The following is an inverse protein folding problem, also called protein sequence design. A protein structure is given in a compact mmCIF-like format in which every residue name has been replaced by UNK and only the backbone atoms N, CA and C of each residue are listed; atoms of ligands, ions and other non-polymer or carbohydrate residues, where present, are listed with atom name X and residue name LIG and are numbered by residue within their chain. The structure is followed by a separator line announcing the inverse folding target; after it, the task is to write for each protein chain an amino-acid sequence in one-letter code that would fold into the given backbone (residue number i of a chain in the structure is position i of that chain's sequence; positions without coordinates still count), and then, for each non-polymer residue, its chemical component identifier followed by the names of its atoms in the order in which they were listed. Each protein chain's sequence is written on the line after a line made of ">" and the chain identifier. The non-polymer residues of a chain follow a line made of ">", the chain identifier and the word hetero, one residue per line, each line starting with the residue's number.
data_IF_726879934668
#
_entry.id   IF_726879934668
#
_cell.length_a   1.000
_cell.length_b   1.000
_cell.length_c   1.000
_cell.angle_alpha   90.00
_cell.angle_beta   90.00
_cell.angle_gamma   90.00
#
_symmetry.space_group_name_H-M   'P 1'
#
loop_
_entity.id
_entity.type
_entity.pdbx_description
1 polymer ?
#
# COMPACT_ATOMS: atom_id res chain seq x y z
N UNK A 1 -42.77 -9.94 3.50
CA UNK A 1 -42.28 -10.73 4.84
C UNK A 1 -41.33 -9.76 5.26
N UNK A 2 -42.15 -8.14 5.63
CA UNK A 2 -41.68 -6.72 5.86
C UNK A 2 -42.13 -6.73 7.12
N UNK A 3 -41.69 -5.91 7.94
CA UNK A 3 -41.78 -5.54 9.77
C UNK A 3 -41.63 -6.65 10.79
N UNK A 4 -40.03 -6.85 11.33
CA UNK A 4 -40.36 -6.73 12.42
C UNK A 4 -39.14 -7.06 13.38
N UNK A 5 -38.38 -5.48 13.75
CA UNK A 5 -37.78 -5.44 14.99
C UNK A 5 -36.99 -4.54 14.76
N UNK A 6 -37.02 -3.51 15.67
CA UNK A 6 -36.94 -2.04 15.68
C UNK A 6 -37.60 -1.39 17.61
N UNK A 7 -36.66 -2.19 18.48
CA UNK A 7 -37.15 -1.81 19.50
C UNK A 7 -36.32 -2.53 20.43
N UNK A 8 -35.33 -1.99 20.91
CA UNK A 8 -34.42 -2.04 22.75
C UNK A 8 -33.20 -1.02 22.56
N UNK A 9 -34.04 0.61 22.73
CA UNK A 9 -33.53 1.21 23.48
C UNK A 9 -34.50 2.26 24.22
N UNK A 10 -34.06 2.43 25.67
CA UNK A 10 -34.57 3.08 26.55
C UNK A 10 -35.20 2.10 27.37
N UNK A 11 -34.67 1.61 28.41
CA UNK A 11 -34.80 1.52 29.88
C UNK A 11 -33.91 1.71 30.63
N UNK A 12 -33.07 2.15 31.01
CA UNK A 12 -32.46 2.01 33.22
C UNK A 12 -31.93 3.34 32.95
N UNK A 13 -32.53 4.55 33.03
CA UNK A 13 -31.29 5.71 34.29
C UNK A 13 -32.77 6.08 35.28
N UNK A 14 -32.01 6.35 36.34
CA UNK A 14 -32.45 6.61 38.23
C UNK A 14 -33.25 5.52 38.56
N UNK A 15 -32.49 5.16 40.08
CA UNK A 15 -32.43 6.26 41.16
C UNK A 15 -32.26 5.57 42.72
N UNK A 16 -30.58 6.07 42.75
CA UNK A 16 -30.61 6.21 44.23
C UNK A 16 -29.39 6.42 44.43
N UNK A 17 -28.48 7.20 44.75
CA UNK A 17 -28.43 8.21 46.20
C UNK A 17 -27.92 7.53 47.12
N UNK A 18 -26.78 8.21 48.22
CA UNK A 18 -26.04 8.53 48.62
C UNK A 18 -24.95 8.84 49.44
N UNK A 19 -24.17 9.62 50.12
CA UNK A 19 -22.84 10.38 49.84
C UNK A 19 -21.57 10.05 51.03
N UNK A 20 -20.79 10.73 50.34
CA UNK A 20 -19.12 10.60 51.58
C UNK A 20 -18.38 11.15 51.35
N UNK A 21 -17.40 11.80 52.08
CA UNK A 21 -16.21 11.92 51.78
C UNK A 21 -15.10 12.55 50.50
N UNK A 22 -14.91 13.73 50.34
CA UNK A 22 -14.09 14.88 50.71
C UNK A 22 -12.26 14.59 50.56
N UNK A 23 -11.53 15.51 50.44
CA UNK A 23 -10.41 15.91 50.16
C UNK A 23 -9.88 16.24 48.28
N UNK A 24 -10.35 17.47 47.90
CA UNK A 24 -8.75 18.79 48.26
C UNK A 24 -7.84 17.87 46.94
N UNK A 25 -7.98 18.65 45.54
CA UNK A 25 -7.73 20.11 46.11
C UNK A 25 -5.89 20.28 45.32
N UNK A 26 -5.74 20.95 44.03
CA UNK A 26 -4.36 21.52 44.28
C UNK A 26 -3.09 20.85 43.29
N UNK A 27 -2.61 20.24 42.34
CA UNK A 27 -1.45 20.06 42.19
C UNK A 27 -1.41 20.29 40.73
N UNK A 28 -1.41 21.70 40.11
CA UNK A 28 -1.45 22.18 38.44
C UNK A 28 -0.51 23.59 38.60
N UNK A 29 0.57 23.95 39.27
CA UNK A 29 1.95 24.69 39.03
C UNK A 29 2.88 24.48 40.44
N UNK A 30 3.38 23.74 39.78
CA UNK A 30 4.74 23.59 39.83
C UNK A 30 6.13 22.78 38.64
N UNK A 31 5.87 23.68 37.64
CA UNK A 31 6.95 23.42 36.76
C UNK A 31 7.25 24.53 36.26
N UNK A 32 7.69 25.69 36.50
CA UNK A 32 8.02 26.73 35.91
C UNK A 32 9.69 27.70 36.64
N UNK A 33 10.04 27.30 38.11
CA UNK A 33 11.05 27.41 38.77
C UNK A 33 12.05 27.03 39.11
N UNK A 34 12.77 25.83 37.95
CA UNK A 34 14.04 25.27 38.11
C UNK A 34 15.24 25.91 36.93
N UNK A 35 15.57 26.62 37.02
CA UNK A 35 16.42 26.95 35.56
C UNK A 35 17.18 28.58 36.35
N UNK A 36 17.56 28.75 37.08
CA UNK A 36 18.77 29.98 37.66
C UNK A 36 19.37 29.40 38.66
N UNK A 37 20.97 29.18 38.57
CA UNK A 37 21.67 29.40 39.93
C UNK A 37 22.51 28.16 39.09
N UNK A 38 23.61 28.01 38.51
CA UNK A 38 25.01 27.59 39.26
C UNK A 38 25.57 28.58 37.74
N UNK A 39 26.78 29.20 37.79
CA UNK A 39 27.56 28.93 38.41
C UNK A 39 29.28 29.42 37.56
N UNK A 40 29.32 30.37 37.02
CA UNK A 40 30.98 30.45 36.81
C UNK A 40 31.96 31.41 37.37
N UNK A 41 33.15 31.58 37.53
CA UNK A 41 33.74 31.10 36.69
C UNK A 41 35.90 30.69 37.07
N UNK A 42 36.12 30.02 36.31
CA UNK A 42 37.63 30.58 36.35
C UNK A 42 38.20 30.23 34.53
N UNK A 43 39.23 31.53 34.85
CA UNK A 43 39.86 31.69 33.56
C UNK A 43 41.36 30.81 33.26
N UNK A 44 41.52 30.32 32.23
CA UNK A 44 43.36 30.30 31.82
C UNK A 44 43.26 30.43 30.62
N UNK A 45 44.22 31.41 30.52
CA UNK A 45 44.45 31.71 28.92
C UNK A 45 45.57 31.04 28.03
N UNK A 46 45.74 30.58 27.13
CA UNK A 46 46.63 30.96 26.52
C UNK A 46 46.81 29.86 24.74
N UNK A 47 47.13 30.48 23.61
CA UNK A 47 47.57 30.30 22.42
C UNK A 47 47.83 28.86 22.06
N UNK A 48 47.86 28.52 20.65
CA UNK A 48 47.82 29.12 19.46
C UNK A 48 48.22 28.23 18.37
N UNK A 49 47.61 28.21 17.10
CA UNK A 49 47.70 27.51 15.82
C UNK A 49 47.53 26.51 15.25
N UNK A 50 47.37 26.04 14.20
CA UNK A 50 47.73 25.46 13.06
C UNK A 50 46.12 24.33 12.54
N UNK A 51 45.60 24.82 11.86
CA UNK A 51 44.55 24.31 11.22
C UNK A 51 45.45 23.18 10.67
N UNK A 52 44.71 21.36 10.42
CA UNK A 52 44.72 20.83 9.71
C UNK A 52 43.42 20.31 9.37
N UNK A 53 42.67 20.81 8.49
CA UNK A 53 41.40 20.40 7.97
C UNK A 53 41.36 19.18 6.92
N UNK A 54 41.21 18.03 7.91
CA UNK A 54 41.29 16.55 7.07
C UNK A 54 39.54 16.42 6.94
N UNK A 55 39.34 16.67 5.34
CA UNK A 55 38.21 16.32 5.31
C UNK A 55 38.56 14.74 5.08
N UNK A 56 37.32 13.96 6.25
CA UNK A 56 37.38 12.94 5.99
C UNK A 56 35.91 12.34 5.31
N UNK A 57 35.48 12.51 4.48
CA UNK A 57 34.42 11.78 3.33
C UNK A 57 34.18 10.89 3.91
N UNK A 58 32.77 10.93 4.68
CA UNK A 58 32.23 10.36 5.07
C UNK A 58 30.63 9.59 3.75
N UNK A 59 31.18 8.22 3.80
CA UNK A 59 30.03 7.63 2.75
C UNK A 59 28.53 7.84 3.15
N UNK A 60 27.45 8.50 2.46
CA UNK A 60 26.41 8.58 2.47
C UNK A 60 25.56 6.95 2.03
N UNK A 61 25.38 6.30 3.17
CA UNK A 61 24.79 5.18 2.38
C UNK A 61 23.85 5.39 1.36
N UNK A 62 23.76 6.30 0.39
CA UNK A 62 22.54 5.76 -0.35
C UNK A 62 23.40 4.45 -1.55
N UNK A 63 22.81 4.08 -1.91
CA UNK A 63 23.13 3.09 -2.94
C UNK A 63 24.28 3.65 -3.54
N UNK A 64 25.52 2.71 -4.45
CA UNK A 64 26.34 2.93 -5.05
C UNK A 64 25.58 3.36 -6.71
N UNK A 65 25.72 4.34 -7.06
CA UNK A 65 25.90 4.72 -8.51
C UNK A 65 27.49 4.50 -8.87
N UNK A 66 27.39 3.51 -9.84
CA UNK A 66 28.24 3.61 -11.03
C UNK A 66 28.06 2.91 -12.14
N UNK A 67 27.63 3.15 -13.17
CA UNK A 67 27.68 2.72 -14.38
C UNK A 67 28.91 2.39 -15.18
N UNK A 68 29.00 0.72 -15.64
CA UNK A 68 29.95 1.22 -17.14
C UNK A 68 29.78 0.00 -18.09
N UNK A 69 28.38 -0.14 -18.70
CA UNK A 69 28.47 -0.09 -20.36
C UNK A 69 28.02 0.98 -21.06
N UNK A 70 29.41 1.49 -21.64
CA UNK A 70 29.48 2.45 -23.46
C UNK A 70 28.29 1.87 -24.01
N UNK A 71 27.53 2.99 -24.72
CA UNK A 71 27.15 2.71 -25.96
C UNK A 71 27.06 4.01 -26.56
N UNK A 72 27.30 4.48 -27.41
CA UNK A 72 27.42 5.82 -28.58
C UNK A 72 26.65 6.30 -28.54
N UNK A 73 26.39 7.69 -28.57
CA UNK A 73 25.78 8.75 -28.90
C UNK A 73 25.64 8.82 -30.57
N UNK A 74 24.20 8.78 -30.61
CA UNK A 74 23.59 9.34 -31.85
C UNK A 74 22.43 10.15 -31.76
N UNK A 75 22.34 11.20 -32.26
CA UNK A 75 21.41 11.97 -32.13
C UNK A 75 20.32 11.99 -33.25
N UNK A 76 19.28 11.51 -33.02
CA UNK A 76 18.02 12.04 -33.35
C UNK A 76 16.96 12.36 -32.41
N UNK A 77 16.11 13.33 -32.47
CA UNK A 77 14.87 13.83 -32.66
C UNK A 77 13.71 12.89 -33.17
N UNK A 78 12.49 12.89 -32.76
CA UNK A 78 11.64 13.44 -32.88
C UNK A 78 10.50 13.54 -32.22
N UNK A 79 10.19 14.91 -32.46
CA UNK A 79 8.89 15.49 -32.31
C UNK A 79 7.44 14.74 -31.79
N UNK A 80 7.26 14.69 -30.34
CA UNK A 80 5.72 14.19 -30.07
C UNK A 80 4.78 14.96 -30.51
N UNK A 81 4.32 14.66 -31.23
CA UNK A 81 2.87 14.68 -32.07
C UNK A 81 1.78 14.21 -30.91
N UNK A 82 0.82 15.24 -31.02
CA UNK A 82 -0.13 14.93 -29.73
C UNK A 82 -1.04 14.22 -30.71
N UNK A 83 -1.52 13.42 -29.37
CA UNK A 83 -2.28 11.53 -30.47
C UNK A 83 -3.42 12.45 -29.24
N UNK A 84 -4.56 13.43 -30.18
CA UNK A 84 -6.20 13.08 -29.99
C UNK A 84 -6.27 11.67 -30.44
N UNK A 85 -6.82 11.34 -29.17
CA UNK A 85 -7.84 10.10 -28.97
C UNK A 85 -9.49 10.67 -29.64
N UNK A 86 -9.80 11.40 -30.62
CA UNK A 86 -10.66 10.78 -31.29
C UNK A 86 -11.79 9.91 -31.02
N UNK A 87 -12.58 9.38 -30.33
CA UNK A 87 -13.37 8.59 -30.00
C UNK A 87 -14.37 8.38 -30.90
N UNK A 88 -13.93 7.36 -32.43
CA UNK A 88 -14.90 7.20 -33.39
C UNK A 88 -15.73 6.20 -32.48
N UNK A 89 -17.31 5.97 -32.61
CA UNK A 89 -17.81 4.92 -32.39
C UNK A 89 -18.01 4.21 -33.89
N UNK A 90 -17.27 3.17 -33.19
CA UNK A 90 -17.02 1.79 -33.87
C UNK A 90 -18.41 1.01 -33.04
N UNK A 91 -19.32 0.91 -34.46
CA UNK A 91 -20.44 0.03 -34.28
C UNK A 91 -20.31 -1.82 -34.15
N UNK A 92 -20.04 -2.38 -32.97
CA UNK A 92 -19.17 -3.65 -32.89
C UNK A 92 -20.86 -4.52 -33.50
N UNK A 93 -20.43 -4.96 -34.41
CA UNK A 93 -21.96 -5.56 -34.98
C UNK A 93 -22.19 -7.13 -33.68
N UNK A 94 -22.91 -7.22 -33.44
CA UNK A 94 -22.74 -8.70 -32.74
C UNK A 94 -23.01 -9.99 -33.71
N UNK A 95 -22.22 -10.73 -33.46
CA UNK A 95 -22.19 -12.11 -34.02
C UNK A 95 -23.43 -12.71 -32.73
N UNK A 96 -24.41 -13.17 -33.28
CA UNK A 96 -25.49 -13.86 -33.00
C UNK A 96 -26.07 -14.62 -34.10
N UNK A 97 -25.85 -15.99 -33.88
CA UNK A 97 -26.26 -17.45 -34.81
C UNK A 97 -27.88 -17.07 -34.64
N UNK A 98 -28.05 -16.73 -35.71
CA UNK A 98 -29.54 -16.35 -36.38
C UNK A 98 -30.10 -17.49 -36.49
N UNK A 99 -31.49 -18.03 -35.77
CA UNK A 99 -32.66 -18.94 -35.96
C UNK A 99 -33.09 -19.44 -37.34
N UNK A 100 -33.00 -20.41 -37.39
CA UNK A 100 -33.64 -21.08 -38.90
C UNK A 100 -35.01 -20.27 -39.06
N UNK A 101 -35.28 -19.21 -39.84
CA UNK A 101 -36.30 -18.32 -40.50
C UNK A 101 -37.01 -19.57 -41.81
N UNK A 102 -37.93 -19.95 -41.59
CA UNK A 102 -38.99 -20.46 -42.71
C UNK A 102 -39.17 -18.77 -43.88
N UNK A 103 -38.74 -18.94 -45.17
CA UNK A 103 -38.84 -18.07 -45.91
C UNK A 103 -39.51 -18.97 -47.71
N UNK A 104 -40.59 -18.18 -47.38
CA UNK A 104 -41.47 -18.76 -48.77
C UNK A 104 -40.36 -18.52 -49.94
N UNK A 105 -40.19 -19.33 -50.76
CA UNK A 105 -39.73 -18.73 -52.51
C UNK A 105 -40.72 -19.48 -53.13
N UNK A 106 -41.65 -18.75 -53.90
CA UNK A 106 -42.67 -19.31 -54.95
C UNK A 106 -41.67 -18.89 -56.29
N UNK A 107 -41.81 -19.40 -57.50
CA UNK A 107 -41.75 -19.30 -58.73
C UNK A 107 -40.52 -19.56 -59.59
N UNK A 108 -40.69 -20.66 -60.53
CA UNK A 108 -39.94 -20.83 -61.71
C UNK A 108 -39.84 -22.40 -62.07
N UNK A 109 -41.57 -22.99 -62.10
CA UNK A 109 -41.31 -22.79 -63.88
C UNK A 109 -40.38 -23.58 -64.80
N UNK A 110 -41.17 -24.05 -65.69
CA UNK A 110 -40.45 -24.98 -66.75
C UNK A 110 -39.67 -26.17 -66.12
N UNK A 111 -40.02 -27.37 -67.01
CA UNK A 111 -41.16 -27.87 -68.40
C UNK A 111 -40.83 -29.35 -68.47
N UNK A 112 -41.80 -30.08 -69.00
CA UNK A 112 -41.95 -31.01 -69.70
C UNK A 112 -41.20 -32.55 -69.17
N UNK A 113 -42.21 -33.42 -68.97
CA UNK A 113 -42.83 -33.97 -69.93
C UNK A 113 -43.23 -35.14 -69.37
N UNK A 114 -44.63 -35.12 -70.00
CA UNK A 114 -45.88 -35.66 -70.37
C UNK A 114 -45.61 -37.16 -71.35
N UNK A 115 -45.03 -38.44 -70.26
CA UNK A 115 -45.05 -39.39 -70.64
C UNK A 115 -46.36 -40.76 -70.41
N UNK A 116 -47.26 -40.26 -70.64
CA UNK A 116 -48.61 -41.25 -70.86
C UNK A 116 -47.84 -42.69 -70.88
N UNK A 117 -48.22 -43.40 -69.28
CA UNK A 117 -48.34 -44.66 -69.35
C UNK A 117 -49.47 -45.52 -68.75
N UNK A 118 -50.44 -45.74 -69.30
CA UNK A 118 -51.72 -46.62 -69.07
C UNK A 118 -50.83 -47.93 -68.38
N UNK A 119 -50.69 -47.67 -66.94
CA UNK A 119 -50.51 -48.61 -66.57
C UNK A 119 -51.23 -49.43 -65.56
N UNK A 120 -53.04 -50.10 -65.54
CA UNK A 120 -53.39 -50.95 -65.03
C UNK A 120 -53.64 -50.31 -63.48
N UNK A 121 -54.55 -50.36 -63.17
CA UNK A 121 -55.03 -50.49 -61.34
C UNK A 121 -55.58 -51.69 -61.34
N UNK A 122 -54.48 -52.43 -61.15
CA UNK A 122 -54.17 -53.72 -59.92
C UNK A 122 -54.96 -53.30 -59.23
N UNK A 123 -56.21 -53.23 -59.06
CA UNK A 123 -57.13 -53.40 -57.41
C UNK A 123 -56.23 -54.24 -56.42
N UNK A 124 -55.04 -53.99 -56.10
CA UNK A 124 -54.71 -53.86 -54.82
C UNK A 124 -55.36 -54.92 -53.48
N UNK A 125 -56.34 -55.90 -53.57
CA UNK A 125 -56.86 -55.79 -52.47
C UNK A 125 -56.31 -55.39 -51.50
N UNK A 126 -56.88 -54.57 -50.52
CA UNK A 126 -57.19 -53.81 -49.23
C UNK A 126 -57.01 -54.87 -48.43
N UNK A 127 -55.62 -55.30 -48.18
CA UNK A 127 -55.12 -56.77 -46.83
C UNK A 127 -56.27 -55.10 -46.06
N UNK A 128 -57.03 -56.10 -45.09
CA UNK A 128 -57.59 -55.30 -44.23
C UNK A 128 -56.73 -55.24 -43.04
N UNK A 129 -56.05 -54.51 -42.90
CA UNK A 129 -55.07 -53.92 -41.47
C UNK A 129 -55.44 -54.28 -40.61
N UNK A 130 -55.23 -55.28 -39.66
CA UNK A 130 -55.61 -55.81 -38.46
C UNK A 130 -55.52 -55.30 -37.47
N UNK A 131 -56.65 -54.86 -37.47
CA UNK A 131 -56.85 -53.46 -35.90
C UNK A 131 -55.70 -53.24 -34.67
N UNK A 132 -55.18 -54.18 -34.63
CA UNK A 132 -53.99 -54.53 -33.77
C UNK A 132 -52.84 -53.65 -34.25
N UNK A 133 -52.60 -53.32 -35.57
CA UNK A 133 -51.84 -52.53 -35.97
C UNK A 133 -52.00 -51.08 -35.87
N UNK A 134 -53.34 -50.48 -35.83
CA UNK A 134 -52.87 -49.27 -35.87
C UNK A 134 -52.96 -48.68 -34.10
N UNK A 135 -53.21 -49.63 -33.31
CA UNK A 135 -53.49 -49.83 -31.98
C UNK A 135 -51.92 -49.14 -31.57
N UNK A 136 -51.31 -50.30 -31.92
CA UNK A 136 -49.85 -50.28 -31.77
C UNK A 136 -48.81 -49.05 -32.47
N UNK A 137 -49.47 -48.57 -33.58
CA UNK A 137 -48.88 -47.51 -34.07
C UNK A 137 -49.42 -46.20 -33.29
N UNK A 138 -50.80 -46.04 -33.10
CA UNK A 138 -50.95 -45.01 -32.06
C UNK A 138 -50.26 -45.31 -30.25
N UNK A 139 -50.04 -46.14 -30.13
CA UNK A 139 -49.04 -46.39 -28.75
C UNK A 139 -47.69 -46.05 -29.33
N UNK A 140 -47.01 -46.26 -29.98
CA UNK A 140 -45.84 -45.55 -30.55
C UNK A 140 -45.36 -44.28 -30.51
N UNK A 141 -46.45 -43.51 -31.30
CA UNK A 141 -46.94 -42.13 -31.32
C UNK A 141 -46.96 -41.44 -30.40
N UNK A 142 -47.39 -42.13 -29.47
CA UNK A 142 -47.95 -41.45 -27.95
C UNK A 142 -46.64 -41.42 -27.17
N UNK A 143 -45.91 -42.60 -27.11
CA UNK A 143 -44.61 -42.64 -26.58
C UNK A 143 -43.94 -42.10 -26.86
N UNK A 144 -43.58 -41.77 -28.18
CA UNK A 144 -42.67 -40.81 -29.04
C UNK A 144 -42.72 -39.33 -28.40
N UNK A 145 -43.97 -39.20 -28.35
CA UNK A 145 -45.02 -37.44 -28.06
C UNK A 145 -44.39 -37.34 -26.56
N UNK A 146 -44.48 -38.15 -25.70
CA UNK A 146 -43.65 -38.36 -24.07
C UNK A 146 -42.98 -38.08 -23.91
N UNK A 147 -41.77 -39.02 -24.97
CA UNK A 147 -40.28 -38.75 -24.80
C UNK A 147 -39.97 -37.21 -25.24
N UNK A 148 -40.43 -36.88 -26.43
CA UNK A 148 -40.55 -35.39 -26.51
C UNK A 148 -40.68 -34.11 -26.14
N UNK A 149 -41.57 -34.65 -24.94
CA UNK A 149 -42.19 -33.32 -23.84
C UNK A 149 -41.20 -33.75 -22.60
N UNK A 150 -40.38 -34.83 -22.39
CA UNK A 150 -39.75 -35.03 -21.58
C UNK A 150 -38.09 -34.36 -21.78
N UNK A 151 -37.62 -34.21 -22.92
CA UNK A 151 -36.48 -33.85 -24.04
C UNK A 151 -36.59 -32.42 -23.59
N UNK A 152 -37.43 -31.90 -23.88
CA UNK A 152 -38.33 -30.58 -23.96
C UNK A 152 -38.55 -29.63 -23.00
N UNK A 153 -38.40 -30.45 -22.18
CA UNK A 153 -38.40 -30.38 -20.18
C UNK A 153 -37.15 -29.78 -19.82
N UNK A 154 -36.61 -31.32 -19.69
CA UNK A 154 -35.27 -31.33 -19.54
C UNK A 154 -34.15 -30.37 -20.32
N UNK A 155 -34.47 -30.19 -21.32
CA UNK A 155 -33.55 -28.97 -22.28
C UNK A 155 -33.88 -27.13 -21.96
N UNK A 156 -35.10 -27.18 -21.52
CA UNK A 156 -35.58 -25.84 -20.67
C UNK A 156 -34.96 -25.71 -19.47
N UNK A 157 -34.65 -26.94 -18.80
CA UNK A 157 -34.29 -26.53 -17.42
C UNK A 157 -32.73 -26.84 -17.50
N UNK A 158 -32.45 -26.86 -18.42
CA UNK A 158 -30.66 -26.86 -18.95
C UNK A 158 -30.48 -25.33 -19.31
N UNK A 159 -31.31 -24.67 -20.52
CA UNK A 159 -31.13 -23.66 -20.84
C UNK A 159 -31.26 -22.35 -19.80
N UNK A 160 -32.50 -22.46 -19.31
CA UNK A 160 -32.96 -21.51 -17.76
C UNK A 160 -31.58 -21.66 -16.55
N UNK A 161 -30.95 -22.99 -16.43
CA UNK A 161 -29.47 -22.65 -15.38
C UNK A 161 -28.61 -22.53 -16.20
N UNK A 162 -28.33 -22.32 -17.42
CA UNK A 162 -27.50 -21.16 -18.07
C UNK A 162 -27.75 -19.98 -18.42
N UNK A 163 -28.53 -19.45 -18.67
CA UNK A 163 -29.24 -18.60 -18.37
C UNK A 163 -28.59 -17.63 -17.24
N UNK A 164 -29.35 -17.90 -16.38
CA UNK A 164 -28.59 -17.62 -14.65
C UNK A 164 -27.94 -17.65 -14.31
N UNK A 165 -26.81 -18.39 -14.98
CA UNK A 165 -25.25 -18.17 -14.62
C UNK A 165 -24.60 -17.31 -15.28
N UNK A 166 -25.54 -17.03 -17.10
CA UNK A 166 -24.70 -16.03 -17.40
C UNK A 166 -25.28 -14.92 -16.88
N UNK A 167 -26.20 -14.96 -16.62
CA UNK A 167 -26.94 -13.69 -15.61
C UNK A 167 -25.85 -13.19 -14.25
N UNK A 168 -25.41 -14.13 -13.97
CA UNK A 168 -24.62 -14.03 -12.52
C UNK A 168 -23.12 -13.46 -12.62
N UNK A 169 -22.65 -14.21 -14.29
CA UNK A 169 -21.16 -13.75 -14.58
C UNK A 169 -21.68 -12.34 -15.29
N UNK A 170 -22.45 -11.56 -15.89
CA UNK A 170 -22.89 -10.50 -16.19
C UNK A 170 -22.78 -9.43 -15.28
N UNK A 171 -23.56 -10.20 -13.81
CA UNK A 171 -23.77 -9.48 -12.96
C UNK A 171 -22.37 -8.91 -11.87
N UNK A 172 -21.57 -10.04 -11.98
CA UNK A 172 -19.99 -9.99 -10.98
C UNK A 172 -19.12 -9.28 -12.10
N UNK A 173 -19.49 -9.60 -13.25
CA UNK A 173 -18.35 -8.52 -14.02
C UNK A 173 -19.01 -6.97 -13.79
N UNK A 174 -20.20 -6.88 -14.32
CA UNK A 174 -20.76 -5.28 -13.57
C UNK A 174 -20.10 -4.82 -12.55
N UNK A 175 -20.00 -5.59 -11.17
CA UNK A 175 -19.83 -5.23 -9.96
C UNK A 175 -18.31 -5.07 -9.96
N UNK A 176 -17.16 -6.11 -10.92
CA UNK A 176 -15.67 -5.38 -10.81
C UNK A 176 -15.35 -4.68 -11.64
N UNK A 177 -16.17 -3.79 -12.33
CA UNK A 177 -16.14 -2.77 -13.25
C UNK A 177 -16.00 -1.52 -12.22
N UNK A 178 -17.15 -1.94 -11.69
CA UNK A 178 -17.68 -0.59 -10.82
C UNK A 178 -16.48 -0.62 -9.40
N UNK A 179 -16.24 -1.43 -8.66
CA UNK A 179 -15.00 -1.46 -8.00
C UNK A 179 -13.77 -1.15 -8.43
N UNK A 180 -13.67 -1.58 -10.26
CA UNK A 180 -12.44 -0.89 -10.27
C UNK A 180 -12.06 0.28 -11.02
N UNK A 181 -13.42 1.13 -10.98
CA UNK A 181 -13.44 2.64 -11.75
C UNK A 181 -13.36 3.46 -9.99
N UNK A 182 -14.00 3.00 -8.88
CA UNK A 182 -14.19 3.53 -7.63
C UNK A 182 -12.81 3.39 -6.85
N UNK A 183 -12.29 2.50 -7.42
CA UNK A 183 -10.46 2.37 -6.83
C UNK A 183 -9.59 3.30 -8.11
N UNK A 184 -9.84 3.51 -9.63
CA UNK A 184 -9.58 4.36 -9.87
C UNK A 184 -9.49 6.01 -9.62
N UNK A 185 -10.29 6.32 -8.93
CA UNK A 185 -11.21 7.57 -8.62
C UNK A 185 -10.74 7.79 -7.13
N UNK A 186 -9.97 7.07 -6.55
CA UNK A 186 -9.66 6.86 -5.04
C UNK A 186 -8.24 7.35 -5.45
N UNK A 187 -7.41 6.35 -5.63
CA UNK A 187 -6.09 6.57 -6.78
C UNK A 187 -6.16 7.70 -7.40
N UNK A 188 -6.83 8.44 -7.80
CA UNK A 188 -6.34 9.87 -8.45
C UNK A 188 -6.63 10.56 -7.74
N UNK A 189 -7.63 10.57 -6.67
CA UNK A 189 -7.68 11.63 -5.51
C UNK A 189 -6.73 11.36 -4.28
N UNK A 190 -6.13 10.47 -4.11
CA UNK A 190 -4.90 10.16 -2.96
C UNK A 190 -3.82 10.73 -3.76
N UNK A 191 -3.64 10.46 -5.18
CA UNK A 191 -2.31 11.10 -5.70
C UNK A 191 -2.22 12.81 -6.21
N UNK A 192 -3.53 13.30 -6.24
CA UNK A 192 -3.65 15.07 -5.86
C UNK A 192 -3.46 15.24 -4.86
N UNK A 193 -3.48 14.61 -3.83
CA UNK A 193 -3.57 14.98 -2.33
C UNK A 193 -1.75 14.56 -1.75
N UNK A 194 -1.60 13.89 -2.19
CA UNK A 194 0.22 13.73 -2.19
C UNK A 194 1.26 14.71 -2.84
N UNK A 195 0.84 15.05 -4.17
CA UNK A 195 1.13 16.11 -5.15
C UNK A 195 0.70 17.79 -4.25
N UNK A 196 -0.40 17.53 -3.70
CA UNK A 196 -0.53 19.11 -2.75
C UNK A 196 0.66 19.07 -2.16
N UNK A 197 0.73 17.49 -0.86
CA UNK A 197 1.48 17.63 0.17
C UNK A 197 2.92 18.12 -0.45
N UNK A 198 3.64 17.71 -1.36
CA UNK A 198 5.30 17.63 -2.30
C UNK A 198 4.87 18.92 -2.19
N UNK A 199 3.90 19.38 -2.75
CA UNK A 199 4.41 21.12 -3.50
C UNK A 199 4.24 22.17 -2.04
N UNK A 200 3.25 21.76 -0.86
CA UNK A 200 3.29 22.03 0.54
C UNK A 200 5.04 22.07 1.29
N UNK A 201 5.26 20.99 1.13
CA UNK A 201 6.85 20.90 1.77
C UNK A 201 8.11 21.45 0.95
N UNK A 202 7.62 21.38 -0.70
CA UNK A 202 8.54 22.12 -1.21
C UNK A 202 8.90 23.67 -0.85
N UNK A 203 7.04 24.20 -0.66
CA UNK A 203 7.45 25.46 -0.50
C UNK A 203 7.90 25.67 0.93
N UNK A 204 7.43 24.92 1.76
CA UNK A 204 8.11 24.68 3.26
C UNK A 204 9.25 24.91 2.66
N UNK A 205 10.41 24.05 2.80
CA UNK A 205 11.65 23.84 2.58
C UNK A 205 12.24 24.74 1.91
N UNK A 206 11.62 25.80 0.64
CA UNK A 206 12.51 27.30 0.13
C UNK A 206 12.15 28.18 0.73
N UNK A 207 10.89 28.40 1.58
CA UNK A 207 10.82 29.10 3.14
C UNK A 207 11.79 29.64 3.84
N UNK A 208 12.11 27.83 4.41
CA UNK A 208 13.02 27.55 5.80
C UNK A 208 14.34 28.28 5.06
N UNK A 209 14.75 27.77 3.62
CA UNK A 209 16.08 28.52 3.16
C UNK A 209 16.03 30.06 3.16
N UNK A 210 15.18 30.47 2.83
CA UNK A 210 15.29 31.59 2.01
C UNK A 210 15.16 32.54 3.75
N UNK A 211 14.16 32.22 5.07
CA UNK A 211 14.78 32.38 6.32
C UNK A 211 16.37 32.27 6.65
N UNK A 212 17.12 31.26 6.70
CA UNK A 212 18.20 30.92 6.44
C UNK A 212 19.31 32.37 6.28
N UNK A 213 18.93 31.96 4.69
CA UNK A 213 19.63 33.07 4.09
C UNK A 213 19.38 34.90 4.55
N UNK A 214 18.21 34.85 5.37
CA UNK A 214 17.76 36.28 5.84
C UNK A 214 18.51 36.61 7.28
N UNK A 215 18.57 35.41 7.59
CA UNK A 215 19.34 35.35 9.02
C UNK A 215 20.98 35.54 9.16
N UNK A 216 21.45 34.74 8.14
CA UNK A 216 22.75 34.89 7.57
C UNK A 216 23.27 36.60 7.20
N UNK A 217 22.12 37.24 6.20
CA UNK A 217 22.37 38.56 6.12
C UNK A 217 21.94 39.44 7.27
N UNK A 218 21.71 38.99 8.14
CA UNK A 218 21.39 39.65 9.39
C UNK A 218 22.57 39.91 10.48
N UNK A 219 22.95 38.13 10.75
CA UNK A 219 24.13 37.96 11.48
C UNK A 219 25.56 38.91 10.45
N UNK A 220 25.96 38.83 9.12
CA UNK A 220 26.80 39.48 8.75
C UNK A 220 27.04 40.90 8.98
N UNK A 221 25.75 41.41 8.61
CA UNK A 221 25.40 43.06 8.99
C UNK A 221 25.64 43.33 10.74
N UNK A 222 25.53 42.42 11.53
CA UNK A 222 26.48 43.11 13.08
C UNK A 222 27.91 42.93 12.78
N UNK A 223 28.72 42.55 11.91
CA UNK A 223 30.29 42.22 11.61
C UNK A 223 30.60 43.66 11.39
N UNK A 224 29.73 44.83 11.02
CA UNK A 224 30.58 45.90 10.92
C UNK A 224 30.72 45.97 9.16
N UNK A 225 30.82 44.67 8.59
CA UNK A 225 31.89 45.34 7.06
C UNK A 225 30.25 45.99 6.62
N UNK A 226 30.57 46.84 5.70
CA UNK A 226 30.11 47.61 4.97
C UNK A 226 29.76 46.75 3.31
N UNK A 227 28.92 45.78 4.02
CA UNK A 227 28.48 44.99 2.28
C UNK A 227 27.26 45.88 1.66
N UNK A 228 27.49 46.38 0.61
CA UNK A 228 25.97 46.87 0.07
C UNK A 228 25.19 46.32 -0.51
N UNK A 229 24.17 46.38 0.24
CA UNK A 229 22.69 45.64 -0.12
C UNK A 229 22.30 46.20 -1.43
N UNK A 230 21.70 45.13 -2.24
CA UNK A 230 20.57 45.47 -3.26
C UNK A 230 19.66 46.69 -2.79
N UNK A 231 19.61 47.56 -3.43
CA UNK A 231 19.00 49.16 -3.50
C UNK A 231 17.23 48.33 -2.99
N UNK A 232 16.63 47.26 -3.49
CA UNK A 232 15.26 46.57 -3.57
C UNK A 232 14.85 46.93 -2.15
N UNK A 233 15.91 46.49 -1.22
CA UNK A 233 15.49 46.42 0.14
C UNK A 233 15.80 47.12 1.45
N UNK A 234 16.00 48.46 0.72
CA UNK A 234 16.50 49.44 1.62
C UNK A 234 15.35 50.21 2.59
N UNK A 235 14.07 50.34 2.34
CA UNK A 235 12.68 50.97 2.79
C UNK A 235 11.72 50.04 3.47
N UNK A 236 12.40 48.82 4.05
CA UNK A 236 11.70 48.23 5.07
C UNK A 236 12.25 47.74 6.53
N UNK A 237 12.45 48.80 6.92
CA UNK A 237 12.90 48.96 8.56
C UNK A 237 11.71 48.39 9.78
N UNK A 238 12.08 47.65 9.98
CA UNK A 238 11.55 46.53 11.11
C UNK A 238 12.22 45.61 11.24
N UNK A 239 13.07 44.93 11.54
CA UNK A 239 13.82 43.67 11.55
C UNK A 239 12.56 43.15 12.11
N UNK A 240 12.23 43.48 13.29
CA UNK A 240 10.91 43.02 14.27
C UNK A 240 9.62 42.63 13.47
N UNK A 241 9.21 43.19 12.46
CA UNK A 241 8.16 42.76 12.02
C UNK A 241 8.36 42.19 11.17
N UNK A 242 9.48 41.90 10.12
CA UNK A 242 9.93 40.91 9.51
C UNK A 242 10.04 39.42 10.19
N UNK A 243 10.83 39.61 11.20
CA UNK A 243 10.98 38.23 11.81
C UNK A 243 9.42 37.67 12.89
N UNK A 244 8.47 38.82 13.41
CA UNK A 244 7.54 38.50 13.65
C UNK A 244 6.12 37.70 12.55
N UNK A 245 6.65 38.18 11.73
CA UNK A 245 5.85 37.78 9.90
C UNK A 245 6.33 36.65 9.89
N UNK A 246 7.39 35.90 9.73
CA UNK A 246 8.19 34.46 9.76
C UNK A 246 8.01 33.80 10.64
N UNK A 247 8.23 34.01 11.41
CA UNK A 247 7.64 33.07 12.90
C UNK A 247 5.89 32.98 12.84
N UNK A 248 5.17 33.67 12.66
CA UNK A 248 3.37 33.60 12.33
C UNK A 248 3.24 32.44 11.32
N UNK A 249 3.72 32.97 9.88
CA UNK A 249 4.12 32.29 9.27
C UNK A 249 4.47 30.74 9.14
N UNK A 250 5.47 30.55 9.96
CA UNK A 250 6.05 28.63 9.91
C UNK A 250 5.23 28.23 11.23
N UNK A 251 4.47 28.80 11.93
CA UNK A 251 3.38 28.41 12.91
C UNK A 251 2.36 27.74 11.67
N UNK A 252 1.61 28.94 11.10
CA UNK A 252 0.71 28.38 10.31
C UNK A 252 0.96 27.46 9.18
N UNK A 253 2.20 27.20 8.78
CA UNK A 253 2.42 26.18 7.88
C UNK A 253 2.53 24.64 8.92
N UNK A 254 3.29 25.03 9.69
CA UNK A 254 3.37 23.60 10.34
C UNK A 254 1.70 22.95 11.19
N UNK A 255 0.93 24.22 11.48
CA UNK A 255 0.07 23.78 11.70
C UNK A 255 -0.91 23.40 10.26
N UNK A 256 -0.77 23.79 9.14
CA UNK A 256 -1.35 22.64 8.10
C UNK A 256 -0.52 21.56 7.74
N UNK A 257 0.56 21.34 8.13
CA UNK A 257 1.31 20.32 8.29
C UNK A 257 0.57 19.06 9.20
N UNK A 258 0.43 19.86 10.10
CA UNK A 258 -0.20 18.80 11.52
C UNK A 258 -1.51 18.12 10.70
N UNK A 259 -2.33 18.75 10.31
CA UNK A 259 -3.64 18.82 9.75
C UNK A 259 -3.89 17.92 9.17
N UNK A 260 -2.94 18.40 8.42
CA UNK A 260 -2.74 17.04 7.07
C UNK A 260 -2.05 15.88 7.58
N UNK A 261 -0.95 15.06 8.15
CA UNK A 261 -0.99 14.17 9.21
C UNK A 261 -1.97 13.55 9.35
N UNK A 262 -3.07 14.43 10.45
CA UNK A 262 -3.58 13.31 11.21
C UNK A 262 -5.35 13.41 10.28
N UNK A 263 -5.01 14.53 9.07
CA UNK A 263 -5.81 13.98 8.41
C UNK A 263 -5.75 12.19 6.93
N UNK A 264 -4.00 12.16 6.97
CA UNK A 264 -4.05 11.14 6.47
C UNK A 264 -3.95 9.66 7.40
N UNK A 265 -3.54 9.80 8.89
CA UNK A 265 -3.55 9.12 9.87
C UNK A 265 -4.70 8.72 10.25
N UNK A 266 -5.82 9.09 10.06
CA UNK A 266 -7.58 8.71 10.48
C UNK A 266 -7.73 8.50 9.11
N UNK A 267 -7.82 8.74 7.35
CA UNK A 267 -7.67 7.49 6.60
C UNK A 267 -7.23 6.75 6.60
N UNK A 268 -5.59 6.27 6.57
CA UNK A 268 -5.22 5.02 7.03
C UNK A 268 -5.96 3.95 8.55
N UNK A 269 -6.03 4.86 8.97
CA UNK A 269 -7.31 3.26 9.84
C UNK A 269 -8.30 3.61 9.82
N UNK A 270 -9.13 3.85 9.01
CA UNK A 270 -10.51 3.34 8.78
C UNK A 270 -9.91 2.55 7.54
N UNK A 271 -9.14 2.70 6.84
CA UNK A 271 -9.21 1.69 5.39
C UNK A 271 -8.51 0.54 6.01
N UNK A 272 -7.40 0.46 6.75
CA UNK A 272 -6.42 -0.63 7.47
C UNK A 272 -8.28 -1.31 8.35
N UNK A 273 -9.00 -0.66 9.06
CA UNK A 273 -10.33 -0.97 9.68
C UNK A 273 -11.53 -1.92 8.53
N UNK A 274 -11.58 -1.33 7.72
CA UNK A 274 -12.36 -1.35 6.78
C UNK A 274 -11.45 -3.07 6.10
N UNK A 275 -10.34 -2.98 5.87
CA UNK A 275 -9.65 -4.12 5.40
C UNK A 275 -9.14 -5.23 5.53
N UNK A 276 -9.06 -4.80 6.87
CA UNK A 276 -8.10 -5.94 7.98
C UNK A 276 -8.91 -6.26 8.70
N UNK A 277 -10.11 -5.63 8.98
CA UNK A 277 -10.98 -5.64 10.29
C UNK A 277 -10.10 -4.74 11.82
N UNK A 278 -10.89 -4.59 12.63
CA UNK A 278 -10.30 -3.94 13.98
C UNK A 278 -8.78 -4.82 14.22
N UNK A 279 -8.18 -4.38 15.04
CA UNK A 279 -6.85 -4.59 15.53
C UNK A 279 -7.13 -5.30 16.73
N UNK A 280 -5.56 -5.73 17.70
CA UNK A 280 -4.64 -6.09 16.73
C UNK A 280 -4.19 -6.66 15.75
N UNK A 281 -3.29 -6.12 14.72
CA UNK A 281 -3.19 -7.06 13.61
C UNK A 281 -1.88 -7.79 13.98
N UNK A 282 -1.95 -9.41 13.40
CA UNK A 282 -0.68 -10.45 13.63
C UNK A 282 -0.05 -10.83 12.29
N UNK A 283 1.36 -10.26 11.97
CA UNK A 283 2.07 -11.26 10.76
C UNK A 283 3.11 -11.72 11.08
N UNK A 284 3.25 -13.15 10.57
CA UNK A 284 3.83 -14.00 10.96
C UNK A 284 4.43 -14.21 9.34
N UNK A 285 5.98 -14.35 10.02
CA UNK A 285 6.97 -14.58 8.68
C UNK A 285 7.49 -16.18 9.14
N UNK A 286 7.67 -16.86 8.18
CA UNK A 286 8.27 -17.81 7.83
C UNK A 286 9.85 -17.75 7.13
N UNK A 287 10.49 -18.27 7.75
CA UNK A 287 12.12 -17.53 7.65
C UNK A 287 12.98 -19.30 7.30
N UNK A 288 14.14 -18.98 6.63
CA UNK A 288 15.23 -20.07 6.57
C UNK A 288 16.26 -18.50 6.44
N UNK A 289 17.36 -19.36 7.13
CA UNK A 289 18.92 -19.33 7.18
C UNK A 289 19.31 -19.92 5.78
N UNK A 290 20.65 -19.54 5.28
CA UNK A 290 21.48 -20.20 4.89
C UNK A 290 21.89 -21.61 4.65
N UNK A 291 21.88 -21.67 6.58
CA UNK A 291 23.34 -22.84 6.59
C UNK A 291 22.54 -23.96 6.66
N UNK A 292 21.82 -24.42 6.01
CA UNK A 292 20.76 -25.17 6.15
C UNK A 292 19.75 -25.74 7.32
N UNK A 293 20.10 -24.86 8.04
CA UNK A 293 18.71 -25.18 9.50
C UNK A 293 17.75 -25.38 9.36
N UNK A 294 16.70 -26.15 10.07
CA UNK A 294 15.72 -25.92 9.83
C UNK A 294 15.02 -24.37 9.70
N UNK A 295 14.09 -24.37 8.76
CA UNK A 295 13.00 -23.27 8.89
C UNK A 295 12.48 -22.70 10.36
N UNK A 296 12.60 -21.55 10.38
CA UNK A 296 12.04 -20.69 11.86
C UNK A 296 11.11 -20.10 11.58
N UNK A 297 10.19 -19.55 12.35
CA UNK A 297 9.12 -18.34 11.82
C UNK A 297 8.98 -17.53 13.32
N UNK A 298 8.22 -16.45 13.13
CA UNK A 298 7.95 -15.54 13.98
C UNK A 298 7.22 -14.55 13.87
N UNK A 299 6.49 -14.22 14.82
CA UNK A 299 5.21 -12.85 15.00
C UNK A 299 5.52 -11.85 15.38
N UNK A 300 4.79 -10.92 14.44
CA UNK A 300 5.14 -9.67 14.82
C UNK A 300 3.31 -9.17 14.82
N UNK A 301 3.42 -8.57 15.68
CA UNK A 301 2.04 -7.87 16.50
C UNK A 301 2.55 -6.22 15.54
N UNK A 302 1.20 -5.71 15.19
CA UNK A 302 1.06 -4.17 14.47
C UNK A 302 1.24 -3.48 15.79
N UNK A 303 1.80 -2.12 15.61
CA UNK A 303 1.37 -1.49 16.34
C UNK A 303 -0.36 -0.83 16.74
N UNK A 304 -0.80 -0.01 17.44
CA UNK A 304 -1.91 0.13 17.87
C UNK A 304 -2.54 1.30 16.82
N UNK A 305 -3.48 0.75 15.90
CA UNK A 305 -3.84 2.10 15.16
C UNK A 305 -4.34 3.61 15.45
N UNK A 306 -4.53 3.33 16.78
CA UNK A 306 -3.96 5.09 17.16
C UNK A 306 -3.20 5.80 17.63
N UNK A 307 -1.94 4.84 17.45
CA UNK A 307 -0.45 5.56 17.34
C UNK A 307 0.03 5.66 16.09
N UNK A 308 0.12 4.81 14.95
CA UNK A 308 1.00 4.45 14.03
C UNK A 308 0.30 4.02 12.73
N UNK A 309 -0.89 4.64 12.37
CA UNK A 309 -1.90 3.94 11.26
C UNK A 309 -1.74 3.94 9.99
N UNK A 310 -0.77 5.17 9.76
CA UNK A 310 -0.37 5.25 8.19
C UNK A 310 0.81 4.19 7.75
N UNK A 311 1.56 3.92 8.65
CA UNK A 311 2.87 3.23 8.57
C UNK A 311 2.41 1.55 8.65
N UNK A 312 1.54 1.03 10.07
CA UNK A 312 0.80 -0.10 9.65
C UNK A 312 -0.32 -0.08 8.57
N UNK A 313 -1.07 0.69 7.91
CA UNK A 313 -1.13 0.28 6.71
C UNK A 313 -0.51 0.33 5.47
N UNK A 314 0.60 0.79 5.26
CA UNK A 314 1.48 0.65 4.09
C UNK A 314 1.93 -0.72 4.70
N UNK A 315 2.73 -1.44 5.65
CA UNK A 315 2.41 -2.25 6.14
C UNK A 315 2.21 -3.59 5.01
N UNK A 316 0.56 -3.58 6.22
CA UNK A 316 0.16 -4.54 5.86
C UNK A 316 -0.61 -4.64 4.04
N UNK A 317 -0.14 -3.70 3.68
CA UNK A 317 -0.89 -3.84 2.48
C UNK A 317 0.68 -4.49 1.88
N UNK A 318 1.66 -3.89 2.21
CA UNK A 318 2.74 -4.90 1.27
C UNK A 318 2.99 -6.25 1.87
N UNK A 319 2.54 -7.06 3.01
CA UNK A 319 2.44 -8.14 2.86
C UNK A 319 1.52 -8.72 2.42
N UNK A 320 0.47 -8.15 2.58
CA UNK A 320 -1.33 -8.53 1.81
C UNK A 320 -1.00 -8.70 0.35
N UNK A 321 0.16 -8.12 -0.48
CA UNK A 321 0.27 -7.99 -1.42
C UNK A 321 1.72 -8.73 -1.79
N UNK A 322 2.05 -9.68 -0.89
CA UNK A 322 3.01 -10.34 -0.94
C UNK A 322 4.43 -10.19 -1.65
N UNK A 323 4.88 -8.57 -0.92
CA UNK A 323 6.03 -8.01 -1.31
C UNK A 323 7.04 -8.50 -0.75
N UNK A 324 7.06 -9.24 0.65
CA UNK A 324 8.08 -9.64 1.41
C UNK A 324 8.46 -10.99 0.85
N UNK A 325 7.27 -11.71 0.22
CA UNK A 325 7.58 -13.11 -0.33
C UNK A 325 9.10 -13.61 -0.71
N UNK A 326 9.56 -14.47 -0.44
CA UNK A 326 10.95 -14.97 -1.48
C UNK A 326 11.77 -13.86 -1.33
N UNK A 327 11.87 -13.13 0.02
CA UNK A 327 12.84 -11.85 -0.20
C UNK A 327 13.66 -12.39 0.78
N UNK A 328 14.65 -10.87 1.58
CA UNK A 328 15.98 -11.02 2.49
C UNK A 328 15.97 -10.38 3.66
N UNK A 329 16.61 -10.87 4.40
CA UNK A 329 16.49 -10.06 5.79
C UNK A 329 18.34 -10.43 5.82
N UNK A 330 19.09 -9.33 6.22
CA UNK A 330 20.76 -9.45 6.29
C UNK A 330 20.63 -8.35 7.43
N UNK A 331 22.04 -8.72 7.92
CA UNK A 331 22.81 -7.87 8.98
C UNK A 331 24.11 -7.52 8.44
N UNK A 332 24.25 -5.85 8.76
CA UNK A 332 25.17 -5.39 8.39
C UNK A 332 26.33 -4.84 9.36
N UNK A 333 27.59 -5.55 9.24
CA UNK A 333 28.71 -5.80 10.80
C UNK A 333 28.97 -4.60 11.22
N UNK A 334 28.80 -3.34 10.42
CA UNK A 334 29.09 -2.36 11.03
C UNK A 334 27.90 -1.73 11.75
N UNK A 335 26.50 -2.20 11.46
CA UNK A 335 25.34 -1.53 11.89
C UNK A 335 24.80 -2.95 12.67
N UNK A 336 26.04 -2.62 13.54
CA UNK A 336 25.51 -4.18 14.44
C UNK A 336 23.85 -3.70 15.10
N UNK A 337 22.98 -2.62 15.24
CA UNK A 337 22.18 -2.29 16.10
C UNK A 337 20.69 -2.75 15.37
N UNK A 338 20.57 -3.37 13.87
CA UNK A 338 20.07 -3.51 13.44
C UNK A 338 19.89 -4.96 12.48
N UNK A 339 18.44 -5.64 11.98
CA UNK A 339 18.79 -6.29 11.31
C UNK A 339 17.74 -6.17 10.30
N UNK A 340 17.95 -5.70 8.41
CA UNK A 340 17.36 -5.04 8.10
C UNK A 340 16.46 -6.66 6.66
N UNK A 341 15.36 -5.63 6.12
CA UNK A 341 15.11 -6.25 5.22
C UNK A 341 14.98 -5.63 3.87
N UNK A 342 14.97 -6.33 2.80
CA UNK A 342 15.09 -5.34 1.41
C UNK A 342 13.89 -5.86 0.99
N UNK A 343 13.09 -5.84 -0.58
CA UNK A 343 12.01 -6.08 -1.30
C UNK A 343 12.86 -7.05 -2.60
N UNK A 344 14.11 -7.74 -2.04
CA UNK A 344 15.06 -8.29 -3.43
C UNK A 344 14.70 -9.58 -3.09
N UNK A 345 14.37 -10.31 -4.61
CA UNK A 345 14.08 -11.83 -4.50
C UNK A 345 15.70 -12.45 -3.94
N UNK A 346 14.97 -13.33 -3.05
CA UNK A 346 16.27 -14.29 -2.77
C UNK A 346 16.98 -15.46 -3.99
N UNK A 347 17.71 -15.30 -3.57
CA UNK A 347 18.61 -16.20 -4.63
C UNK A 347 19.33 -15.17 -6.16
N UNK A 348 18.32 -14.59 -7.05
CA UNK A 348 18.52 -13.54 -8.05
C UNK A 348 19.29 -12.26 -7.77
N UNK A 349 18.77 -11.82 -6.22
CA UNK A 349 19.19 -10.42 -5.59
C UNK A 349 18.73 -9.13 -6.83
N UNK A 350 17.18 -9.64 -7.38
CA UNK A 350 16.63 -8.58 -8.36
C UNK A 350 15.83 -7.89 -7.00
N UNK A 351 15.53 -6.05 -7.73
CA UNK A 351 14.33 -5.70 -6.92
C UNK A 351 13.01 -5.99 -7.31
N UNK A 352 12.53 -5.96 -6.01
CA UNK A 352 10.88 -5.58 -6.43
C UNK A 352 10.22 -4.72 -7.07
N UNK A 353 10.54 -3.86 -7.36
CA UNK A 353 10.21 -2.55 -7.63
C UNK A 353 9.14 -2.07 -8.78
N UNK A 354 9.04 -3.32 -9.58
CA UNK A 354 7.85 -3.68 -10.36
C UNK A 354 6.56 -4.14 -10.14
N UNK A 355 6.93 -4.58 -8.84
CA UNK A 355 5.95 -4.95 -7.73
C UNK A 355 4.94 -3.73 -6.97
N UNK A 356 5.94 -3.11 -6.14
CA UNK A 356 6.16 -2.06 -5.59
C UNK A 356 5.39 -0.63 -6.33
N UNK A 357 5.79 -1.10 -7.54
CA UNK A 357 5.10 0.12 -9.06
C UNK A 357 4.02 -0.01 -9.12
N UNK A 358 3.83 -1.41 -9.10
CA UNK A 358 2.42 -1.87 -10.02
C UNK A 358 1.08 -1.82 -8.78
N UNK A 359 1.59 -1.56 -7.28
CA UNK A 359 0.81 -1.74 -5.90
C UNK A 359 0.83 0.21 -5.86
N UNK A 360 1.53 0.90 -6.72
CA UNK A 360 1.60 2.73 -6.26
C UNK A 360 2.15 3.30 -5.09
N UNK A 361 3.06 2.00 -4.87
CA UNK A 361 3.71 2.24 -3.30
C UNK A 361 4.62 3.53 -3.54
N UNK A 362 4.69 4.55 -2.52
CA UNK A 362 5.74 5.58 -2.38
C UNK A 362 6.23 5.92 -1.50
N UNK A 363 6.08 4.79 -1.12
CA UNK A 363 6.74 5.08 1.16
C UNK A 363 5.62 5.59 1.67
N UNK A 364 5.66 5.73 3.10
CA UNK A 364 5.20 6.28 3.83
C UNK A 364 5.12 7.87 3.58
N UNK A 365 4.06 8.39 4.15
CA UNK A 365 3.82 10.08 2.98
C UNK A 365 4.83 10.70 3.98
N UNK A 366 4.88 10.90 5.68
CA UNK A 366 5.77 11.15 6.22
C UNK A 366 6.31 9.99 7.43
N UNK A 367 7.61 10.45 8.11
CA UNK A 367 7.99 10.07 9.26
C UNK A 367 6.84 9.81 10.65
N UNK A 368 6.22 8.95 10.57
CA UNK A 368 5.18 8.81 11.48
C UNK A 368 5.29 7.99 12.72
N UNK A 369 6.17 9.04 13.67
CA UNK A 369 6.35 8.24 15.05
C UNK A 369 5.11 8.64 16.42
N UNK A 370 5.38 7.90 17.17
CA UNK A 370 4.67 7.66 18.78
C UNK A 370 5.61 7.34 19.68
N UNK A 371 5.91 8.40 20.73
CA UNK A 371 6.20 8.31 21.69
C UNK A 371 5.99 7.06 22.60
N UNK A 372 4.61 6.68 22.35
CA UNK A 372 4.06 5.54 23.42
C UNK A 372 4.61 3.93 23.03
N UNK A 373 5.38 4.14 21.58
CA UNK A 373 5.56 3.29 20.91
C UNK A 373 7.17 3.06 20.03
N UNK A 374 8.24 3.43 20.97
CA UNK A 374 9.30 3.66 20.68
C UNK A 374 9.81 2.35 19.97
N UNK A 375 11.35 2.81 19.34
CA UNK A 375 11.93 1.52 18.87
C UNK A 375 12.96 0.85 20.09
N UNK A 376 12.46 0.12 20.57
CA UNK A 376 12.47 -0.87 21.76
C UNK A 376 13.37 -2.37 21.41
N UNK A 377 14.00 -3.17 21.90
CA UNK A 377 14.27 -4.08 21.59
C UNK A 377 13.25 -4.98 21.05
N UNK A 378 13.18 -5.40 20.02
CA UNK A 378 12.28 -6.58 19.00
C UNK A 378 11.48 -5.89 18.13
N UNK A 379 11.42 -4.52 18.17
CA UNK A 379 10.40 -3.62 17.54
C UNK A 379 10.76 -3.59 16.24
N UNK A 380 9.60 -3.35 15.07
CA UNK A 380 10.03 -2.71 13.57
C UNK A 380 10.14 -1.79 13.23
N UNK A 381 11.31 -1.17 12.41
CA UNK A 381 10.54 0.32 12.08
C UNK A 381 10.66 0.12 10.28
N UNK A 382 10.22 1.30 10.03
CA UNK A 382 11.25 1.78 8.31
C UNK A 382 12.29 2.42 8.09
N UNK A 383 13.48 2.21 7.18
CA UNK A 383 14.31 2.79 7.25
C UNK A 383 13.59 3.99 6.54
N UNK A 384 13.79 5.04 6.75
CA UNK A 384 13.25 6.45 6.66
C UNK A 384 11.96 6.43 6.44
N UNK A 385 11.38 6.09 4.49
CA UNK A 385 10.19 6.60 4.14
C UNK A 385 9.90 4.80 3.47
N UNK A 386 10.47 3.92 3.76
CA UNK A 386 10.30 2.64 3.42
C UNK A 386 10.71 2.16 1.81
N UNK A 387 10.81 1.13 1.13
CA UNK A 387 10.39 -0.22 1.45
C UNK A 387 10.86 -0.60 2.59
N UNK A 388 12.38 -0.52 2.20
CA UNK A 388 13.20 -1.33 3.65
C UNK A 388 12.83 -1.18 4.54
N UNK A 389 12.51 -2.51 5.77
CA UNK A 389 12.27 -2.31 7.32
C UNK A 389 13.59 -2.69 8.21
N UNK A 390 13.49 -2.45 9.69
CA UNK A 390 14.55 -3.52 9.92
C UNK A 390 13.85 -3.72 11.48
N UNK A 391 14.32 -4.84 12.05
CA UNK A 391 14.26 -5.24 12.72
C UNK A 391 15.28 -4.89 13.89
N UNK A 392 15.09 -4.63 15.57
CA UNK A 392 15.91 -3.70 16.18
C UNK A 392 16.39 -5.22 17.21
N UNK A 393 17.34 -5.61 17.09
CA UNK A 393 18.15 -6.65 17.68
C UNK A 393 18.38 -6.18 19.55
N UNK A 394 18.67 -4.95 19.70
CA UNK A 394 18.72 -4.02 20.66
C UNK A 394 17.67 -3.12 20.96
N UNK A 395 17.50 -2.21 22.40
CA UNK A 395 16.77 -0.83 22.26
C UNK A 395 17.59 0.33 21.55
N UNK A 396 16.73 0.57 20.28
CA UNK A 396 16.99 2.23 19.73
C UNK A 396 16.20 3.02 19.66
N UNK A 397 15.85 3.25 20.97
CA UNK A 397 14.81 4.78 20.97
C UNK A 397 15.66 5.62 20.10
N UNK A 398 16.46 5.55 21.08
CA UNK A 398 17.70 7.03 20.69
C UNK A 398 18.40 7.25 19.71
N UNK A 399 18.50 6.45 18.86
CA UNK A 399 19.21 6.08 17.40
C UNK A 399 18.32 5.91 16.32
N UNK A 400 16.57 5.80 16.29
CA UNK A 400 15.68 5.86 15.06
C UNK A 400 14.62 6.67 15.93
N UNK A 401 14.48 7.11 17.10
CA UNK A 401 13.83 7.93 17.73
C UNK A 401 13.77 9.72 16.95
N UNK A 402 13.07 10.32 17.29
CA UNK A 402 13.45 12.38 17.08
C UNK A 402 14.51 12.49 17.59
N UNK A 403 15.25 12.97 17.12
CA UNK A 403 16.56 13.61 17.46
C UNK A 403 18.32 12.67 17.35
N UNK A 404 17.58 11.55 16.48
CA UNK A 404 18.59 10.17 16.32
C UNK A 404 19.68 10.83 15.75
N UNK A 405 20.81 10.05 16.24
CA UNK A 405 21.83 9.89 15.67
C UNK A 405 21.90 9.44 14.11
N UNK A 406 21.31 8.99 13.84
CA UNK A 406 21.47 8.80 12.06
C UNK A 406 21.34 10.38 11.17
N UNK A 407 22.26 10.66 10.42
CA UNK A 407 21.90 11.47 9.96
C UNK A 407 21.27 11.24 8.19
N UNK A 408 20.26 10.57 8.12
CA UNK A 408 19.44 10.46 7.08
C UNK A 408 18.09 10.87 6.94
N UNK A 409 17.86 11.91 8.41
CA UNK A 409 16.89 12.46 8.05
C UNK A 409 17.23 13.90 7.54
N UNK A 410 16.36 14.46 6.97
CA UNK A 410 16.35 16.13 7.19
C UNK A 410 16.52 16.90 8.09
N UNK A 411 15.29 16.59 8.53
CA UNK A 411 14.75 17.60 10.18
C UNK A 411 15.24 16.41 11.16
N UNK A 412 15.89 17.47 12.25
CA UNK A 412 16.22 16.68 13.56
C UNK A 412 14.91 16.28 14.40
N UNK A 413 13.89 16.44 14.06
CA UNK A 413 12.63 16.04 14.66
C UNK A 413 12.08 14.86 13.99
N UNK A 414 12.60 14.30 13.07
CA UNK A 414 12.50 13.36 12.29
C UNK A 414 12.64 12.22 12.52
N UNK A 415 12.08 10.94 12.86
CA UNK A 415 12.04 9.54 13.12
C UNK A 415 11.80 8.29 12.38
N UNK A 416 12.74 7.27 12.59
CA UNK A 416 12.03 6.56 11.52
C UNK A 416 10.37 6.16 11.91
N UNK A 417 9.69 5.80 11.38
CA UNK A 417 8.34 4.87 11.63
C UNK A 417 8.58 3.92 12.37
N UNK A 418 8.20 3.61 13.62
CA UNK A 418 8.01 2.04 14.59
C UNK A 418 7.08 1.18 14.52
N UNK A 419 6.49 0.35 13.51
CA UNK A 419 5.35 -0.16 13.24
C UNK A 419 4.71 -1.39 14.00
N UNK A 420 5.65 -1.94 14.68
CA UNK A 420 4.94 -3.38 15.04
C UNK A 420 6.48 -3.73 16.00
N UNK A 421 6.09 -4.85 16.55
CA UNK A 421 6.62 -5.64 17.38
C UNK A 421 6.54 -7.36 17.63
N UNK A 422 8.17 -8.13 17.79
CA UNK A 422 7.73 -9.39 17.51
C UNK A 422 7.30 -9.99 19.11
N UNK A 423 6.33 -10.87 18.77
CA UNK A 423 5.30 -11.51 20.04
C UNK A 423 5.44 -13.05 20.04
N UNK A 424 6.44 -13.80 19.11
CA UNK A 424 6.62 -14.80 19.22
C UNK A 424 7.95 -15.05 18.31
N UNK A 425 8.63 -16.23 18.78
CA UNK A 425 10.09 -16.77 17.72
C UNK A 425 10.94 -15.57 18.01
N UNK A 426 11.33 -15.32 19.15
CA UNK A 426 12.27 -14.19 19.61
C UNK A 426 13.68 -15.26 19.05
N UNK A 427 13.78 -16.34 19.45
CA UNK A 427 15.15 -17.11 19.41
C UNK A 427 15.31 -17.56 18.23
N UNK A 428 14.80 -17.13 17.29
CA UNK A 428 15.02 -17.27 15.36
C UNK A 428 15.76 -16.11 14.92
N UNK A 429 14.42 -14.58 15.61
CA UNK A 429 15.35 -13.38 15.69
C UNK A 429 16.45 -13.58 16.20
N UNK A 430 17.46 -13.63 17.46
CA UNK A 430 18.32 -13.78 17.72
C UNK A 430 19.42 -15.15 17.34
N UNK A 431 19.03 -15.93 16.92
CA UNK A 431 19.95 -17.18 17.24
C UNK A 431 20.15 -17.71 15.49
N UNK A 432 18.93 -16.96 14.64
CA UNK A 432 18.98 -17.19 12.90
C UNK A 432 19.15 -16.48 12.10
N UNK A 433 18.77 -15.40 12.76
CA UNK A 433 19.04 -14.27 11.82
C UNK A 433 20.30 -12.93 12.08
N UNK A 434 20.74 -13.19 13.18
CA UNK A 434 21.82 -12.49 13.79
C UNK A 434 22.83 -13.22 13.30
N UNK A 435 23.10 -13.78 12.71
CA UNK A 435 24.49 -14.91 12.32
C UNK A 435 24.67 -14.09 11.36
N UNK A 436 25.97 -13.36 11.65
CA UNK A 436 26.68 -12.41 11.37
C UNK A 436 27.87 -11.91 11.41
N UNK A 437 28.85 -12.80 12.16
CA UNK A 437 30.01 -12.69 12.19
C UNK A 437 31.24 -12.90 10.69
N UNK A 438 30.55 -12.61 9.43
CA UNK A 438 31.62 -12.29 8.13
C UNK A 438 32.57 -12.81 8.86
N UNK A 439 33.39 -13.79 8.15
CA UNK A 439 34.73 -14.11 8.09
C UNK A 439 35.24 -13.36 7.37
N UNK A 440 35.51 -11.86 7.58
CA UNK A 440 36.38 -11.25 6.01
C UNK A 440 36.23 -10.09 6.33
N UNK A 441 36.93 -9.21 5.70
CA UNK A 441 37.26 -7.55 5.34
C UNK A 441 36.10 -7.25 4.71
N UNK A 442 35.12 -6.33 5.01
CA UNK A 442 34.21 -5.31 4.05
C UNK A 442 33.40 -6.21 2.58
N UNK A 443 32.06 -6.73 3.25
CA UNK A 443 31.26 -7.40 1.81
C UNK A 443 31.44 -6.45 0.67
N UNK A 444 31.51 -7.09 -0.45
CA UNK A 444 32.01 -6.87 -1.63
C UNK A 444 30.57 -6.27 -2.65
N UNK A 445 29.48 -7.44 -2.23
CA UNK A 445 27.90 -7.66 -2.37
C UNK A 445 27.35 -8.36 -1.75
N UNK A 446 25.98 -8.30 -1.89
CA UNK A 446 24.79 -9.16 -1.61
C UNK A 446 25.00 -10.76 -1.35
N UNK A 447 26.01 -11.27 -1.89
CA UNK A 447 26.43 -12.57 -1.62
C UNK A 447 27.23 -12.63 -0.40
N UNK A 448 28.10 -11.76 -0.19
CA UNK A 448 28.87 -11.50 0.94
C UNK A 448 28.13 -11.66 2.27
N UNK A 449 26.65 -11.04 2.48
CA UNK A 449 26.35 -10.69 3.71
C UNK A 449 25.69 -11.98 3.79
N UNK A 450 25.51 -12.61 5.26
CA UNK A 450 24.55 -13.28 6.09
C UNK A 450 23.08 -13.05 5.37
N UNK A 451 22.35 -13.55 4.85
CA UNK A 451 21.22 -13.14 4.31
C UNK A 451 20.37 -14.49 5.42
N UNK A 452 18.95 -14.03 5.51
CA UNK A 452 17.84 -15.13 5.74
C UNK A 452 17.18 -15.06 4.77
N UNK A 453 16.60 -16.17 4.18
CA UNK A 453 15.51 -15.56 3.30
C UNK A 453 14.04 -15.92 4.13
N UNK A 454 12.91 -14.99 3.37
CA UNK A 454 12.20 -14.41 4.02
C UNK A 454 11.09 -15.59 2.79
N UNK A 455 10.55 -16.69 3.41
CA UNK A 455 9.97 -17.69 2.17
C UNK A 455 8.77 -16.82 2.37
N UNK A 456 7.65 -16.75 3.75
CA UNK A 456 6.58 -15.87 3.13
C UNK A 456 6.50 -15.41 4.54
N UNK A 457 5.40 -13.68 4.28
CA UNK A 457 4.85 -13.04 5.16
C UNK A 457 3.43 -13.39 5.32
N UNK A 458 2.28 -13.84 5.94
CA UNK A 458 1.21 -13.39 6.10
C UNK A 458 0.36 -12.93 7.08
N UNK A 459 -0.81 -12.33 6.77
CA UNK A 459 -1.30 -11.75 7.87
C UNK A 459 -2.45 -12.79 8.62
N UNK A 460 -2.31 -13.04 9.48
CA UNK A 460 -2.54 -14.34 11.00
C UNK A 460 -4.66 -13.63 11.11
N UNK A 461 -5.28 -14.27 10.66
CA UNK A 461 -6.70 -13.87 11.26
C UNK A 461 -6.72 -14.15 12.89
N UNK A 462 -7.64 -12.80 13.31
CA UNK A 462 -7.38 -12.96 14.51
C UNK A 462 -7.87 -13.94 15.72
N UNK A 463 -8.18 -14.93 15.20
CA UNK A 463 -9.00 -16.21 15.58
C UNK A 463 -7.71 -17.27 16.02
N UNK A 464 -6.56 -17.08 15.07
CA UNK A 464 -5.68 -17.52 15.57
C UNK A 464 -4.35 -17.13 16.57
N UNK A 465 -4.98 -16.15 17.40
CA UNK A 465 -3.62 -15.17 17.95
C UNK A 465 -3.83 -15.32 19.58
N UNK A 466 -4.33 -16.00 19.57
CA UNK A 466 -4.73 -16.46 21.52
C UNK A 466 -4.34 -18.09 22.05
N UNK A 467 -3.17 -18.36 20.88
CA UNK A 467 -3.03 -19.49 21.43
C UNK A 467 -0.70 -19.74 21.65
#
# INVERSE_FOLDING_TARGET
>A
MVMIQRQQAMSMRRQSSNPGILGGGQQQQQQQQQQQQIGSPTKRTSSSNAAARRNSSFTSCAMGDEDNCSVSTISSHPSYSSILVNSRKEKISSMLPSSFGSGCGNTGNSSNSSSRSNRNLHHHQTVKTPRWVLVVLCVCTALSWIRAIQYRTASFNIISAMDIELESLVFQKKQSVRLYKDGQDAKNKISKQQLKLKKTQRLFTHETRMIEEIAEIEASSEHGDNVELPAKYRNRKSKTVTKKWIEHRQEALLHKVYNLQAYIQEGSRKRVIEKYGPGPHHVLFDVKSREGRKPGSFMVQMAPLSTVPHAVETFLDMVTNKVWDNTVFYSHHTQDHVIAAAPIVYGTFQSKDHQMESLGYEGVSFPEYSASFPHKQFTLGFAGNGPNFYINPIDNAEHHGPGGIQRHHDLSTDADPCFGEIVSGFDVVKFDMQIGRHKGNKPKGWADYDITRIITAKLVSHQFATH
#
